data_IF_270695868104
#
_entry.id   IF_270695868104
#
_cell.length_a   1.000
_cell.length_b   1.000
_cell.length_c   1.000
_cell.angle_alpha   90.00
_cell.angle_beta   90.00
_cell.angle_gamma   90.00
#
_symmetry.space_group_name_H-M   'P 1'
#
loop_
_entity.id
_entity.type
_entity.pdbx_description
1 polymer ?
#
# COMPACT_ATOMS: atom_id res chain seq x y z
N UNK A 1 46.99 14.68 -35.30
CA UNK A 1 47.72 12.98 -35.77
C UNK A 1 47.77 12.50 -33.92
N UNK A 2 46.75 11.77 -33.13
CA UNK A 2 47.16 10.49 -33.24
C UNK A 2 47.84 10.75 -31.37
N UNK A 3 47.46 10.21 -30.70
CA UNK A 3 47.48 8.93 -29.73
C UNK A 3 46.51 8.96 -28.59
N UNK A 4 45.64 7.98 -28.96
CA UNK A 4 45.17 6.96 -27.43
C UNK A 4 44.09 8.09 -26.31
N UNK A 5 43.21 7.58 -26.77
CA UNK A 5 42.62 6.36 -26.15
C UNK A 5 42.35 6.49 -24.86
N UNK A 6 42.09 6.93 -24.09
CA UNK A 6 41.57 6.72 -22.75
C UNK A 6 40.11 7.21 -22.53
N UNK A 7 39.05 6.40 -23.44
CA UNK A 7 38.19 5.28 -22.45
C UNK A 7 38.23 5.03 -20.88
N UNK A 8 38.19 6.02 -20.42
CA UNK A 8 37.46 5.97 -18.94
C UNK A 8 36.18 6.04 -19.06
N UNK A 9 35.92 4.11 -19.43
CA UNK A 9 34.10 3.56 -18.98
C UNK A 9 33.79 4.43 -17.99
N UNK A 10 33.28 5.28 -17.82
CA UNK A 10 32.33 6.10 -16.82
C UNK A 10 31.14 4.95 -17.36
N UNK A 11 31.49 3.38 -16.98
CA UNK A 11 30.11 2.52 -16.37
C UNK A 11 30.03 3.30 -15.03
N UNK A 12 29.10 4.11 -15.19
CA UNK A 12 28.34 4.89 -14.00
C UNK A 12 27.39 3.33 -13.69
N UNK A 13 28.08 2.57 -13.09
CA UNK A 13 27.02 1.86 -12.03
C UNK A 13 26.13 1.48 -12.52
N UNK A 14 24.94 1.14 -12.79
CA UNK A 14 23.22 0.79 -13.12
C UNK A 14 23.15 0.27 -11.27
N UNK A 15 23.62 0.70 -10.17
CA UNK A 15 23.12 1.06 -9.09
C UNK A 15 20.94 0.51 -9.66
N UNK A 16 21.08 -0.46 -9.75
CA UNK A 16 19.83 -0.54 -9.54
C UNK A 16 19.49 -0.37 -7.80
N UNK A 17 18.97 0.50 -7.39
CA UNK A 17 18.36 1.14 -6.17
C UNK A 17 17.41 0.26 -5.88
N UNK A 18 17.47 -0.83 -5.31
CA UNK A 18 16.35 -1.78 -4.67
C UNK A 18 15.73 -1.31 -4.17
N UNK A 19 15.22 -0.10 -4.71
CA UNK A 19 13.75 0.59 -3.68
C UNK A 19 13.22 -0.40 -2.73
N UNK A 20 13.69 -0.32 -1.28
CA UNK A 20 13.05 -1.15 -0.51
C UNK A 20 11.44 -0.69 0.31
N UNK A 21 10.27 -1.38 -0.61
CA UNK A 21 9.48 -1.75 -0.07
C UNK A 21 9.03 -1.57 1.02
N UNK A 22 8.40 -0.51 1.53
CA UNK A 22 7.58 0.21 3.02
C UNK A 22 6.69 -0.96 3.29
N UNK A 23 6.55 -1.85 4.46
CA UNK A 23 5.69 -2.90 4.99
C UNK A 23 5.74 -4.05 3.73
N UNK A 24 6.87 -4.06 3.16
CA UNK A 24 6.85 -4.96 2.30
C UNK A 24 6.25 -5.27 0.67
N UNK A 25 5.64 -3.55 0.65
CA UNK A 25 4.97 -3.16 -0.68
C UNK A 25 3.41 -3.32 -0.84
N UNK A 26 2.85 -2.42 -1.53
CA UNK A 26 1.25 -2.97 -1.49
C UNK A 26 0.67 -4.08 -1.90
N UNK A 27 -0.39 -4.11 -1.63
CA UNK A 27 -1.35 -5.20 -1.51
C UNK A 27 -2.40 -5.04 -2.24
N UNK A 28 -2.98 -6.36 -2.78
CA UNK A 28 -3.61 -5.90 -3.99
C UNK A 28 -4.49 -7.20 -3.21
N UNK A 29 -6.15 -6.97 -3.07
CA UNK A 29 -7.29 -7.01 -2.69
C UNK A 29 -8.13 -7.29 -3.58
N UNK A 30 -9.30 -8.34 -3.75
CA UNK A 30 -9.81 -8.59 -5.59
C UNK A 30 -10.97 -8.64 -4.34
N UNK A 31 -11.84 -7.93 -5.03
CA UNK A 31 -13.59 -7.99 -5.09
C UNK A 31 -14.05 -8.50 -6.05
N UNK A 32 -14.81 -8.93 -6.60
CA UNK A 32 -15.64 -9.69 -8.04
C UNK A 32 -16.75 -9.01 -8.28
N UNK A 33 -17.23 -7.77 -7.08
CA UNK A 33 -18.06 -7.29 -7.01
C UNK A 33 -18.26 -5.78 -7.15
N UNK A 34 -17.29 -5.01 -6.94
CA UNK A 34 -16.62 -3.82 -6.46
C UNK A 34 -15.54 -3.06 -7.12
N UNK A 35 -14.97 -4.20 -7.68
CA UNK A 35 -13.25 -4.12 -8.38
C UNK A 35 -12.02 -4.15 -7.40
N UNK A 36 -10.51 -4.04 -7.99
CA UNK A 36 -9.40 -4.77 -6.80
C UNK A 36 -9.59 -3.69 -6.01
N UNK A 37 -9.18 -3.21 -4.74
CA UNK A 37 -8.56 -2.36 -3.96
C UNK A 37 -6.91 -2.74 -3.94
N UNK A 38 -6.32 -1.35 -4.24
CA UNK A 38 -4.82 -1.67 -4.07
C UNK A 38 -4.13 -0.74 -2.18
N UNK A 39 -4.04 -1.49 -1.55
CA UNK A 39 -3.42 -1.09 -0.04
C UNK A 39 -2.22 -0.42 -0.72
N UNK A 40 -1.84 0.63 -0.27
CA UNK A 40 -0.54 0.60 -0.27
C UNK A 40 -0.16 1.28 0.73
N UNK A 41 0.97 0.32 1.24
CA UNK A 41 1.68 1.02 2.79
C UNK A 41 2.73 2.06 3.38
N UNK A 42 3.03 2.45 2.03
CA UNK A 42 3.40 4.11 1.43
C UNK A 42 2.51 5.35 2.11
N UNK A 43 1.54 4.87 1.64
CA UNK A 43 0.27 5.60 1.49
C UNK A 43 0.30 6.29 3.28
N UNK A 44 -0.13 4.93 4.05
CA UNK A 44 -0.55 5.18 5.28
C UNK A 44 0.28 5.15 5.93
N UNK A 45 1.87 4.75 5.61
CA UNK A 45 3.13 5.08 6.57
C UNK A 45 3.69 7.04 6.68
N UNK A 46 2.76 7.47 5.50
CA UNK A 46 3.14 8.54 5.68
C UNK A 46 2.24 9.34 6.88
N UNK A 47 1.00 9.17 7.31
CA UNK A 47 0.25 9.54 8.37
C UNK A 47 1.11 9.65 9.73
N UNK A 48 1.37 10.76 10.35
CA UNK A 48 2.12 11.03 11.51
C UNK A 48 1.36 10.03 12.17
N UNK A 49 2.90 9.49 13.25
CA UNK A 49 2.65 8.68 14.52
C UNK A 49 2.39 7.59 14.28
N UNK A 50 1.76 7.07 12.77
CA UNK A 50 1.57 5.99 12.08
C UNK A 50 2.95 4.72 12.67
N UNK A 51 2.96 4.15 12.96
CA UNK A 51 4.16 2.75 13.20
C UNK A 51 2.96 0.78 12.86
N UNK A 52 4.41 0.42 12.58
CA UNK A 52 3.84 -1.33 11.66
C UNK A 52 3.10 -2.16 12.63
N UNK A 53 2.94 -1.32 14.54
CA UNK A 53 2.01 -2.29 14.99
C UNK A 53 0.81 -1.57 15.28
N UNK A 54 0.75 -0.60 14.78
CA UNK A 54 -0.74 0.70 14.74
C UNK A 54 -1.43 -0.67 13.56
N UNK A 55 -1.35 -1.14 12.75
CA UNK A 55 -1.72 -2.17 12.06
C UNK A 55 -1.84 -3.59 12.24
N UNK A 56 -0.31 -3.84 12.35
CA UNK A 56 -0.03 -5.37 12.87
C UNK A 56 0.41 -6.01 14.30
N UNK A 57 -0.11 -7.24 14.59
CA UNK A 57 -1.00 -8.26 14.11
C UNK A 57 -2.34 -7.99 14.45
N UNK A 58 -2.69 -6.79 15.19
CA UNK A 58 -4.13 -6.55 15.74
C UNK A 58 -5.04 -6.21 14.70
N UNK A 59 -5.20 -5.25 13.56
CA UNK A 59 -5.99 -4.80 12.54
C UNK A 59 -5.75 -5.83 11.52
N UNK A 60 -4.81 -6.34 10.69
CA UNK A 60 -3.87 -7.20 10.19
C UNK A 60 -3.34 -8.21 10.48
N UNK A 61 -3.21 -9.09 9.94
CA UNK A 61 -1.94 -10.39 10.18
C UNK A 61 -0.66 -9.65 9.21
N UNK A 62 0.54 -10.37 9.45
CA UNK A 62 1.79 -9.84 8.34
C UNK A 62 1.53 -10.62 6.70
N UNK A 63 0.91 -11.83 7.00
CA UNK A 63 0.39 -12.46 6.03
C UNK A 63 -0.84 -11.77 5.09
N UNK A 64 -0.79 -11.73 4.30
CA UNK A 64 -2.30 -11.61 3.52
C UNK A 64 -3.35 -12.79 3.48
N UNK A 65 -4.36 -11.96 4.66
CA UNK A 65 -5.37 -13.11 4.60
C UNK A 65 -6.29 -13.25 3.38
N UNK A 66 -6.80 -14.32 3.06
CA UNK A 66 -7.75 -14.11 1.69
C UNK A 66 -9.15 -13.84 2.38
N UNK A 67 -9.96 -13.10 1.63
CA UNK A 67 -10.92 -12.15 2.28
C UNK A 67 -11.49 -11.77 3.19
N UNK A 68 -11.68 -10.18 3.01
CA UNK A 68 -12.39 -9.00 3.36
C UNK A 68 -13.65 -9.49 3.45
N UNK A 69 -14.56 -9.27 3.68
CA UNK A 69 -15.76 -8.99 3.62
C UNK A 69 -16.82 -8.11 3.74
N UNK A 70 -18.06 -7.55 3.04
CA UNK A 70 -19.10 -6.86 3.51
C UNK A 70 -19.78 -6.42 5.37
N UNK A 71 -19.41 -7.73 5.66
CA UNK A 71 -19.76 -8.18 7.41
C UNK A 71 -18.47 -7.35 8.20
N UNK A 72 -17.57 -7.88 7.09
CA UNK A 72 -15.94 -7.78 8.17
C UNK A 72 -15.86 -5.68 8.46
N UNK A 73 -16.54 -5.08 7.41
CA UNK A 73 -16.69 -3.63 7.52
C UNK A 73 -17.63 -3.39 8.28
N UNK A 74 -18.80 -3.71 8.37
CA UNK A 74 -19.91 -3.27 9.58
C UNK A 74 -19.75 -3.85 10.84
N UNK A 75 -18.78 -4.81 11.47
CA UNK A 75 -18.05 -5.06 12.70
C UNK A 75 -16.45 -4.42 12.78
N UNK A 76 -16.37 -3.08 12.10
CA UNK A 76 -15.41 -2.12 12.60
C UNK A 76 -13.99 -2.55 12.50
N UNK A 77 -13.95 -3.70 11.63
CA UNK A 77 -12.47 -4.60 11.27
C UNK A 77 -11.49 -4.19 10.19
N UNK A 78 -10.48 -4.49 9.87
CA UNK A 78 -9.45 -4.15 8.66
C UNK A 78 -9.51 -2.81 8.04
N UNK A 79 -9.92 -2.49 7.26
CA UNK A 79 -9.71 -0.91 6.73
C UNK A 79 -10.73 0.26 7.60
N UNK A 80 -12.05 0.04 7.69
CA UNK A 80 -13.16 0.13 8.66
C UNK A 80 -12.60 0.73 10.34
N UNK A 81 -11.38 -0.03 10.87
CA UNK A 81 -10.82 0.61 12.31
C UNK A 81 -10.56 1.87 12.18
N UNK A 82 -10.00 2.52 11.19
CA UNK A 82 -9.98 4.10 10.62
C UNK A 82 -10.45 4.71 9.65
N UNK A 83 -10.80 3.68 8.74
CA UNK A 83 -11.84 4.44 7.50
C UNK A 83 -13.48 4.16 7.91
N UNK A 84 -13.38 5.08 9.23
CA UNK A 84 -14.66 4.75 9.73
C UNK A 84 -15.59 6.46 9.63
N UNK A 85 -15.04 7.59 9.05
CA UNK A 85 -15.58 8.53 8.55
C UNK A 85 -15.13 9.68 9.41
N UNK A 86 -14.19 8.97 10.77
CA UNK A 86 -13.80 10.37 11.78
C UNK A 86 -12.06 10.43 11.88
N UNK A 87 -11.60 9.01 12.00
CA UNK A 87 -10.31 9.18 11.94
C UNK A 87 -9.36 8.90 10.45
N UNK A 88 -10.41 8.30 8.99
CA UNK A 88 -10.43 8.88 8.02
C UNK A 88 -11.45 9.28 7.39
N UNK A 89 -11.31 9.41 5.83
CA UNK A 89 -12.52 9.06 4.96
C UNK A 89 -13.49 7.73 5.47
N UNK A 90 -14.87 7.98 5.41
CA UNK A 90 -15.27 6.59 5.82
C UNK A 90 -15.37 5.65 4.13
N UNK A 91 -15.21 4.29 4.65
CA UNK A 91 -15.21 2.95 3.92
C UNK A 91 -16.59 2.74 3.79
N UNK A 92 -17.80 3.01 4.27
CA UNK A 92 -19.10 2.69 3.63
C UNK A 92 -19.94 4.20 3.38
N UNK A 93 -19.36 5.02 2.80
CA UNK A 93 -20.08 6.72 2.42
C UNK A 93 -19.54 5.89 1.03
N UNK A 94 -20.91 6.02 0.13
CA UNK A 94 -20.85 5.75 -1.40
C UNK A 94 -20.22 6.59 -2.23
N UNK A 95 -19.95 7.76 -1.56
CA UNK A 95 -19.28 9.24 -2.59
C UNK A 95 -17.82 8.35 -2.11
N UNK A 96 -17.61 7.78 -1.45
CA UNK A 96 -16.33 7.23 -0.95
C UNK A 96 -15.34 5.99 -1.77
N UNK A 97 -16.22 5.39 -2.13
CA UNK A 97 -15.76 3.88 -2.78
C UNK A 97 -15.51 3.54 -3.50
N UNK A 98 -15.47 4.93 -4.46
CA UNK A 98 -14.12 5.26 -5.57
C UNK A 98 -12.51 5.68 -5.40
N UNK A 99 -12.72 6.06 -4.26
CA UNK A 99 -11.13 5.77 -3.10
C UNK A 99 -10.23 4.53 -3.54
N UNK A 100 -10.98 3.64 -2.74
CA UNK A 100 -10.09 2.14 -2.92
C UNK A 100 -10.29 1.58 -3.68
N UNK A 101 -11.84 0.87 -4.27
CA UNK A 101 -12.40 0.39 -5.24
C UNK A 101 -12.21 0.99 -6.74
N UNK A 102 -10.69 0.31 -7.75
CA UNK A 102 -10.63 1.11 -8.99
C UNK A 102 -11.06 -0.72 -9.83
N UNK A 103 -11.72 0.35 -10.75
CA UNK A 103 -12.31 -0.77 -11.80
C UNK A 103 -11.30 -1.05 -12.61
#
# INVERSE_FOLDING_TARGET
MIVSVCIICFAALGAAFAQKKVGGGDVKYESKEKGAVLFSHETHMKVPDTKCNSCHTKVFKMKKEAKITKADHAEAKYCTVCHDGKKAFSSTAEADCAKCHKK
#
